data_IF_093080838598
#
_entry.id   IF_093080838598
#
_cell.length_a   1.000
_cell.length_b   1.000
_cell.length_c   1.000
_cell.angle_alpha   90.00
_cell.angle_beta   90.00
_cell.angle_gamma   90.00
#
_symmetry.space_group_name_H-M   'P 1'
#
loop_
_entity.id
_entity.type
_entity.pdbx_description
1 polymer ?
#
# COMPACT_ATOMS: atom_id res chain seq x y z
N UNK A 1 17.46 -12.60 -13.33
CA UNK A 1 16.90 -12.09 -11.97
C UNK A 1 17.57 -11.14 -12.02
N UNK A 2 18.42 -10.86 -12.36
CA UNK A 2 19.29 -9.36 -11.96
C UNK A 2 19.00 -8.40 -12.77
N UNK A 3 17.77 -8.49 -13.33
CA UNK A 3 17.21 -6.81 -14.27
C UNK A 3 16.33 -6.24 -13.25
N UNK A 4 15.53 -6.49 -12.43
CA UNK A 4 14.53 -5.47 -11.53
C UNK A 4 15.24 -4.63 -10.12
N UNK A 5 16.49 -5.25 -9.53
CA UNK A 5 17.03 -4.61 -8.65
C UNK A 5 17.37 -3.14 -9.31
N UNK A 6 17.27 -2.89 -9.98
CA UNK A 6 18.11 -1.06 -10.43
C UNK A 6 16.95 -0.32 -10.30
N UNK A 7 15.42 -0.88 -11.13
CA UNK A 7 14.34 -0.07 -10.78
C UNK A 7 14.20 0.67 -9.68
N UNK A 8 14.11 -0.15 -8.28
CA UNK A 8 13.55 0.23 -6.82
C UNK A 8 15.06 0.31 -6.23
N UNK A 9 16.34 0.98 -6.44
CA UNK A 9 17.15 0.83 -5.16
C UNK A 9 16.75 0.87 -4.19
N UNK A 10 16.90 0.16 -3.16
CA UNK A 10 16.42 0.14 -1.48
C UNK A 10 17.90 1.08 -0.97
N UNK A 11 17.71 2.70 -1.29
CA UNK A 11 18.32 3.88 -0.99
C UNK A 11 17.66 3.81 0.29
N UNK A 12 17.94 4.33 1.36
CA UNK A 12 17.88 4.85 2.78
C UNK A 12 16.51 5.99 2.73
N UNK A 13 15.32 5.03 2.85
CA UNK A 13 14.13 5.62 2.56
C UNK A 13 13.34 6.95 2.95
N UNK A 14 13.51 8.06 2.36
CA UNK A 14 13.29 9.63 2.37
C UNK A 14 11.47 9.09 2.91
N UNK A 15 10.88 8.56 4.01
CA UNK A 15 9.64 8.59 3.82
C UNK A 15 8.74 9.74 3.78
N UNK A 16 7.80 9.87 3.00
CA UNK A 16 6.79 10.83 3.17
C UNK A 16 6.47 11.02 4.51
N UNK A 17 5.60 9.88 4.74
CA UNK A 17 5.46 10.24 6.53
C UNK A 17 6.33 9.77 7.50
N UNK A 18 7.25 10.62 7.44
CA UNK A 18 8.52 11.17 8.47
C UNK A 18 7.86 10.62 9.94
N UNK A 19 6.86 10.96 10.41
CA UNK A 19 6.48 10.81 11.80
C UNK A 19 5.73 9.42 11.97
N UNK A 20 5.36 8.80 10.85
CA UNK A 20 4.85 7.58 11.11
C UNK A 20 6.08 6.60 11.22
N UNK A 21 7.37 6.96 9.86
CA UNK A 21 8.42 6.03 10.51
C UNK A 21 9.36 6.23 11.68
N UNK A 22 9.18 7.28 12.35
CA UNK A 22 9.58 7.17 13.85
C UNK A 22 8.87 6.44 14.60
N UNK A 23 8.02 5.11 14.48
CA UNK A 23 8.15 4.08 15.35
C UNK A 23 6.32 4.07 15.62
N UNK A 24 5.79 4.39 15.50
CA UNK A 24 4.30 4.68 15.35
C UNK A 24 3.24 3.70 14.31
N UNK A 25 3.86 3.46 13.24
CA UNK A 25 3.62 2.48 12.46
C UNK A 25 3.76 1.52 13.10
N UNK A 26 4.80 0.67 13.24
CA UNK A 26 5.00 -0.38 14.08
C UNK A 26 4.89 -0.67 15.04
N UNK A 27 4.21 0.20 16.05
CA UNK A 27 2.83 0.18 17.04
C UNK A 27 1.46 -0.97 17.03
N UNK A 28 1.57 0.04 15.01
CA UNK A 28 -0.36 -0.81 14.81
C UNK A 28 0.08 -2.22 14.59
N UNK A 29 -1.28 -3.23 14.46
CA UNK A 29 -1.25 -4.62 14.43
C UNK A 29 -1.01 -4.50 12.24
N UNK A 30 -0.41 -5.74 11.76
CA UNK A 30 -0.78 -5.86 10.39
C UNK A 30 -2.21 -5.39 9.66
N UNK A 31 -3.22 -5.99 10.45
CA UNK A 31 -4.65 -5.30 9.92
C UNK A 31 -4.87 -3.78 9.69
N UNK A 32 -4.52 -3.16 10.91
CA UNK A 32 -4.51 -1.69 10.79
C UNK A 32 -3.78 -1.33 10.04
N UNK A 33 -2.03 -1.41 9.77
CA UNK A 33 -1.40 -1.50 8.61
C UNK A 33 -2.13 -1.56 7.38
N UNK A 34 -3.04 -2.53 6.95
CA UNK A 34 -3.15 -3.05 5.65
C UNK A 34 -4.26 -2.50 5.54
N UNK A 35 -5.57 -1.82 6.68
CA UNK A 35 -6.32 -0.80 6.61
C UNK A 35 -6.44 0.62 6.50
N UNK A 36 -5.53 1.09 6.34
CA UNK A 36 -4.56 2.64 6.69
C UNK A 36 -4.12 2.28 4.94
N UNK A 37 -3.25 1.40 4.30
CA UNK A 37 -2.96 1.46 2.84
C UNK A 37 -3.98 1.61 2.18
N UNK A 38 -5.43 0.16 2.28
CA UNK A 38 -6.26 0.32 2.16
C UNK A 38 -6.90 2.21 1.49
N UNK A 39 -7.14 2.76 2.79
CA UNK A 39 -7.46 3.76 2.65
C UNK A 39 -6.73 5.00 1.89
N UNK A 40 -5.57 4.89 1.73
CA UNK A 40 -5.15 5.59 0.32
C UNK A 40 -5.31 5.06 -0.84
N UNK A 41 -5.03 3.71 -1.60
CA UNK A 41 -5.79 2.83 -2.66
C UNK A 41 -7.31 3.51 -3.03
N UNK A 42 -8.31 3.73 -2.12
CA UNK A 42 -9.55 3.91 -2.17
C UNK A 42 -9.87 5.72 -2.57
N UNK A 43 -8.76 6.54 -1.82
CA UNK A 43 -8.31 7.59 -2.22
C UNK A 43 -8.00 7.97 -3.61
N UNK A 44 -6.80 7.40 -3.81
CA UNK A 44 -6.52 7.06 -5.03
C UNK A 44 -7.36 7.22 -6.42
N UNK A 45 -7.99 5.47 -6.44
CA UNK A 45 -9.34 5.41 -7.20
C UNK A 45 -10.26 6.46 -7.15
N UNK A 46 -10.77 7.05 -5.82
CA UNK A 46 -11.71 8.21 -6.05
C UNK A 46 -11.35 9.18 -6.87
N UNK A 47 -10.08 9.69 -6.58
CA UNK A 47 -10.14 10.98 -7.02
C UNK A 47 -9.67 10.58 -8.89
N UNK A 48 -9.36 9.34 -9.10
CA UNK A 48 -8.81 9.03 -10.64
C UNK A 48 -10.59 9.06 -11.32
N UNK A 49 -11.64 8.27 -11.14
CA UNK A 49 -12.84 8.55 -10.92
C UNK A 49 -13.32 9.69 -11.37
N UNK A 50 -12.94 10.93 -10.13
CA UNK A 50 -13.31 12.30 -10.57
C UNK A 50 -12.51 12.63 -11.67
N UNK A 51 -11.50 12.64 -12.46
CA UNK A 51 -10.51 12.85 -13.39
C UNK A 51 -9.53 13.72 -12.70
N UNK A 52 -9.17 13.74 -11.09
CA UNK A 52 -7.70 14.51 -10.95
C UNK A 52 -6.55 13.92 -10.42
N UNK A 53 -6.79 13.65 -11.59
CA UNK A 53 -4.65 13.06 -11.79
C UNK A 53 -4.04 13.06 -10.81
N UNK A 54 -3.75 14.16 -10.41
CA UNK A 54 -2.45 15.02 -9.72
C UNK A 54 -3.35 14.42 -8.13
N UNK A 55 -4.21 13.92 -7.97
CA UNK A 55 -4.73 13.67 -6.34
C UNK A 55 -4.65 12.34 -6.30
N UNK A 56 -5.22 11.72 -7.25
CA UNK A 56 -4.97 10.49 -7.54
C UNK A 56 -3.50 9.58 -7.45
N UNK A 57 -2.83 10.23 -8.23
CA UNK A 57 -1.08 10.15 -7.96
C UNK A 57 -0.44 10.42 -6.40
N UNK A 58 -0.88 11.48 -5.93
CA UNK A 58 -0.46 11.95 -4.29
C UNK A 58 -0.89 10.46 -3.14
N UNK A 59 -2.09 10.82 -3.83
CA UNK A 59 -2.68 9.00 -2.72
C UNK A 59 -2.14 8.07 -3.07
N UNK A 60 -1.58 7.20 -4.17
CA UNK A 60 -1.07 6.02 -4.52
C UNK A 60 0.30 6.03 -3.88
N UNK A 61 1.23 7.36 -4.32
CA UNK A 61 2.55 7.46 -3.80
C UNK A 61 2.94 7.36 -1.62
N UNK A 62 1.38 7.87 -1.04
CA UNK A 62 1.15 7.32 0.05
C UNK A 62 0.83 6.11 0.81
N UNK A 63 0.17 5.40 -0.58
CA UNK A 63 -0.05 3.98 -0.13
C UNK A 63 1.01 3.28 0.05
N UNK A 64 2.11 3.65 -0.80
CA UNK A 64 3.19 2.62 -1.74
C UNK A 64 4.14 3.13 -0.66
N UNK A 65 3.81 4.33 0.36
CA UNK A 65 5.20 4.64 1.95
C UNK A 65 4.60 4.11 2.91
N UNK A 66 3.23 3.53 2.82
CA UNK A 66 3.25 2.98 4.14
C UNK A 66 2.91 1.52 3.68
N UNK A 67 3.32 0.56 2.55
CA UNK A 67 3.45 -0.45 1.83
C UNK A 67 4.82 -0.56 2.09
N UNK A 68 6.01 0.30 1.66
CA UNK A 68 7.50 0.73 2.09
C UNK A 68 7.64 -0.04 3.33
N UNK A 69 6.78 0.99 4.67
CA UNK A 69 7.02 1.04 6.01
C UNK A 69 6.64 -0.03 6.33
N UNK A 70 5.29 -0.97 5.95
CA UNK A 70 4.86 -2.34 6.11
C UNK A 70 6.22 -3.23 5.84
N UNK A 71 6.38 -3.68 4.69
CA UNK A 71 7.73 -4.44 4.28
C UNK A 71 8.81 -4.00 5.07
N UNK A 72 8.99 -2.99 6.00
CA UNK A 72 10.23 -2.56 6.36
C UNK A 72 9.90 -3.37 8.06
N UNK A 73 8.76 -3.80 8.57
CA UNK A 73 8.54 -4.13 9.58
C UNK A 73 8.82 -5.53 10.02
N UNK A 74 9.94 -5.34 11.07
CA UNK A 74 10.90 -6.99 11.31
C UNK A 74 9.76 -7.74 11.58
N UNK A 75 8.93 -7.27 12.48
CA UNK A 75 7.68 -8.55 12.78
C UNK A 75 7.03 -9.74 11.77
N UNK A 76 7.60 -8.65 10.33
CA UNK A 76 6.61 -9.43 9.28
C UNK A 76 7.46 -10.33 8.08
N UNK A 77 8.64 -10.49 8.46
CA UNK A 77 9.83 -11.02 7.40
C UNK A 77 9.56 -12.58 6.95
N UNK A 78 7.92 -13.42 7.70
CA UNK A 78 7.67 -13.67 7.13
C UNK A 78 6.39 -14.17 6.68
N UNK A 79 5.90 -12.92 6.06
CA UNK A 79 4.34 -12.53 5.49
C UNK A 79 4.69 -11.42 4.12
N UNK A 80 5.81 -11.21 3.73
CA UNK A 80 6.63 -10.34 2.75
C UNK A 80 5.49 -10.62 1.57
N UNK A 81 5.29 -12.19 1.06
CA UNK A 81 5.11 -12.45 -0.28
C UNK A 81 4.41 -12.03 -0.59
N UNK A 82 2.68 -11.97 0.25
CA UNK A 82 1.52 -11.58 0.35
C UNK A 82 1.18 -9.68 0.10
N UNK A 83 1.96 -9.39 1.28
CA UNK A 83 2.01 -7.82 1.17
C UNK A 83 2.63 -7.39 0.10
N UNK A 84 4.10 -7.68 -1.02
CA UNK A 84 4.81 -7.45 -1.84
C UNK A 84 3.66 -7.70 -3.01
N UNK A 85 3.00 -8.35 -3.29
CA UNK A 85 2.03 -9.13 -4.06
C UNK A 85 0.60 -7.98 -4.34
N UNK A 86 0.48 -7.21 -2.84
CA UNK A 86 -1.04 -6.30 -2.50
C UNK A 86 -0.15 -5.27 -2.93
N UNK A 87 1.46 -4.72 -2.94
CA UNK A 87 2.36 -3.38 -3.20
C UNK A 87 1.71 -4.00 -5.80
N UNK A 88 1.90 -4.71 -5.63
CA UNK A 88 2.05 -4.87 -6.98
C UNK A 88 1.18 -5.02 -7.77
N UNK A 89 -0.11 -5.73 -6.94
CA UNK A 89 -1.63 -5.70 -7.60
C UNK A 89 -1.94 -4.10 -7.85
N UNK A 90 -1.45 -2.86 -6.45
CA UNK A 90 -2.10 -1.85 -6.57
C UNK A 90 -1.37 -0.95 -7.45
N UNK A 91 -0.33 -1.42 -7.70
CA UNK A 91 0.69 -0.67 -8.67
C UNK A 91 0.49 -0.92 -10.21
N UNK A 92 -0.54 -2.11 -10.63
CA UNK A 92 -0.64 -2.60 -11.56
C UNK A 92 -1.89 -2.09 -12.35
N UNK A 93 -2.48 -2.05 -10.76
CA UNK A 93 -4.40 -1.80 -11.42
C UNK A 93 -4.26 -0.08 -11.74
N UNK A 94 -3.08 0.66 -10.71
CA UNK A 94 -3.21 2.10 -10.67
C UNK A 94 -2.51 2.94 -11.35
N UNK A 95 -1.64 2.47 -11.72
CA UNK A 95 -0.34 3.14 -12.93
C UNK A 95 0.51 1.95 -13.80
N UNK A 96 0.04 1.04 -14.19
CA UNK A 96 0.30 -0.60 -15.22
C UNK A 96 -0.66 -0.71 -15.70
N UNK A 97 -0.64 -1.43 -16.81
CA UNK A 97 -1.20 -1.95 -17.98
C UNK A 97 -2.84 -3.00 -17.41
N UNK A 98 -2.54 -2.93 -16.15
CA UNK A 98 -3.63 -3.78 -15.22
C UNK A 98 -3.89 -5.34 -15.92
N UNK A 99 -2.74 -6.26 -16.52
CA UNK A 99 -2.08 -7.04 -16.72
C UNK A 99 -2.28 -8.56 -15.47
N UNK A 100 -3.27 -7.88 -14.29
CA UNK A 100 -4.10 -9.02 -13.01
C UNK A 100 -5.05 -8.97 -13.77
N UNK A 101 -5.70 -7.65 -14.24
CA UNK A 101 -7.40 -7.64 -14.45
C UNK A 101 -8.09 -7.67 -13.31
N UNK A 102 -7.41 -6.51 -12.26
CA UNK A 102 -7.57 -6.31 -10.88
C UNK A 102 -9.13 -5.08 -11.19
N UNK A 103 -10.13 -4.41 -10.69
CA UNK A 103 -10.86 -3.81 -10.39
C UNK A 103 -10.86 -2.91 -9.51
N UNK A 104 -11.55 -2.11 -9.58
CA UNK A 104 -11.43 -0.56 -8.46
C UNK A 104 -12.26 -1.20 -6.47
N UNK A 105 -13.34 -2.55 -7.47
CA UNK A 105 -14.05 -3.05 -6.49
C UNK A 105 -13.32 -4.17 -5.86
N UNK A 106 -12.53 -4.85 -6.12
CA UNK A 106 -11.42 -5.70 -5.83
C UNK A 106 -10.66 -5.54 -5.26
N UNK A 107 -10.12 -4.22 -5.25
CA UNK A 107 -9.09 -3.86 -4.23
C UNK A 107 -9.99 -2.96 -2.86
N UNK A 108 -10.94 -2.30 -3.18
CA UNK A 108 -11.78 -2.00 -1.89
C UNK A 108 -11.77 -3.22 -1.33
N UNK A 109 -12.42 -4.48 -1.84
CA UNK A 109 -13.15 -5.75 -1.40
C UNK A 109 -11.51 -5.77 -0.61
N UNK A 110 -10.95 -6.09 -0.90
CA UNK A 110 -9.59 -6.84 -0.32
C UNK A 110 -9.16 -5.96 0.87
N UNK A 111 -8.73 -4.45 0.92
CA UNK A 111 -8.29 -3.58 1.58
C UNK A 111 -9.44 -3.58 2.95
N UNK A 112 -10.95 -3.80 2.65
CA UNK A 112 -11.99 -3.54 3.77
C UNK A 112 -11.84 -4.81 4.81
N UNK A 113 -11.47 -5.95 3.91
CA UNK A 113 -11.39 -7.08 5.01
C UNK A 113 -10.66 -6.94 6.16
N UNK A 114 -9.40 -5.79 5.64
CA UNK A 114 -8.31 -5.07 7.37
C UNK A 114 -9.16 -4.41 8.09
N UNK A 115 -9.54 -3.44 7.21
CA UNK A 115 -10.17 -2.40 8.36
C UNK A 115 -11.65 -3.03 9.23
N UNK A 116 -11.61 -3.87 8.74
CA UNK A 116 -13.22 -4.35 9.34
C UNK A 116 -12.75 -5.10 10.64
N UNK A 117 -11.51 -6.02 10.55
CA UNK A 117 -10.89 -6.98 11.52
C UNK A 117 -10.11 -5.97 12.19
N UNK A 118 -9.44 -5.31 11.48
CA UNK A 118 -9.00 -4.38 12.71
C UNK A 118 -9.92 -3.34 14.22
N UNK A 119 -10.92 -3.44 13.37
CA UNK A 119 -12.14 -2.79 14.60
C UNK A 119 -13.08 -3.67 15.20
N UNK A 120 -12.41 -5.60 14.83
CA UNK A 120 -13.45 -6.04 15.81
C UNK A 120 -12.74 -6.22 16.86
N UNK A 121 -11.91 -6.19 17.35
CA UNK A 121 -11.23 -6.39 18.61
C UNK A 121 -10.97 -4.97 19.50
N UNK A 122 -11.77 -3.95 19.57
CA UNK A 122 -11.25 -2.51 20.09
C UNK A 122 -13.08 -2.36 20.77
#
# INVERSE_FOLDING_TARGET
MQKYTDRFPIKTQNFLHKELAKGRWFELTLFEQLGNIGSEVGRSINWRKKGDAKRSEGALFRALDLFDLTIADPRLKFRLKEILRAREVVCDHLAGDNEYSSTDESLEKYFMQFALAARKNR
#
